data_IF_702072740538
#
_entry.id   IF_702072740538
#
_cell.length_a   1.000
_cell.length_b   1.000
_cell.length_c   1.000
_cell.angle_alpha   90.00
_cell.angle_beta   90.00
_cell.angle_gamma   90.00
#
_symmetry.space_group_name_H-M   'P 1'
#
loop_
_entity.id
_entity.type
_entity.pdbx_description
1 polymer ?
#
# COMPACT_ATOMS: atom_id res chain seq x y z
N UNK A 1 -18.42 -43.57 -31.72
CA UNK A 1 -19.64 -42.65 -31.03
C UNK A 1 -19.34 -42.40 -29.52
N UNK A 2 -19.18 -43.38 -28.57
CA UNK A 2 -19.20 -43.32 -27.12
C UNK A 2 -17.65 -42.32 -26.73
N UNK A 3 -16.40 -42.80 -27.46
CA UNK A 3 -15.04 -42.12 -26.75
C UNK A 3 -15.16 -40.81 -27.42
N UNK A 4 -15.90 -40.56 -28.74
CA UNK A 4 -16.07 -39.15 -29.64
C UNK A 4 -16.69 -38.44 -28.49
N UNK A 5 -17.94 -38.27 -27.75
CA UNK A 5 -19.19 -38.06 -27.17
C UNK A 5 -17.95 -37.73 -25.25
N UNK A 6 -17.23 -38.52 -25.34
CA UNK A 6 -16.86 -38.64 -23.97
C UNK A 6 -15.39 -37.14 -24.32
N UNK A 7 -15.15 -37.32 -25.49
CA UNK A 7 -13.72 -36.45 -25.75
C UNK A 7 -14.41 -34.98 -25.84
N UNK A 8 -15.57 -34.67 -26.62
CA UNK A 8 -16.44 -33.40 -26.15
C UNK A 8 -17.13 -32.78 -25.58
N UNK A 9 -17.42 -34.03 -24.33
CA UNK A 9 -17.87 -33.48 -23.23
C UNK A 9 -16.86 -32.77 -22.50
N UNK A 10 -15.93 -33.14 -22.58
CA UNK A 10 -14.15 -33.43 -21.64
C UNK A 10 -13.71 -31.54 -22.51
N UNK A 11 -13.76 -31.47 -23.38
CA UNK A 11 -13.76 -30.22 -24.18
C UNK A 11 -14.72 -29.29 -23.58
N UNK A 12 -16.20 -29.40 -24.28
CA UNK A 12 -16.74 -28.54 -23.21
C UNK A 12 -16.50 -28.21 -21.61
N UNK A 13 -16.26 -29.04 -20.59
CA UNK A 13 -15.77 -29.01 -19.48
C UNK A 13 -14.41 -27.84 -19.52
N UNK A 14 -13.55 -27.87 -20.20
CA UNK A 14 -12.98 -27.18 -20.24
C UNK A 14 -12.59 -25.77 -21.18
N UNK A 15 -13.44 -25.87 -22.19
CA UNK A 15 -14.18 -24.48 -22.48
C UNK A 15 -14.76 -23.36 -21.15
N UNK A 16 -16.14 -24.21 -20.49
CA UNK A 16 -16.69 -23.71 -19.71
C UNK A 16 -15.54 -22.86 -18.53
N UNK A 17 -14.65 -24.07 -17.86
CA UNK A 17 -13.86 -23.79 -16.80
C UNK A 17 -13.02 -22.20 -17.49
N UNK A 18 -12.18 -22.71 -18.73
CA UNK A 18 -11.52 -21.28 -18.99
C UNK A 18 -12.40 -19.79 -19.57
N UNK A 19 -13.68 -19.88 -19.82
CA UNK A 19 -14.88 -19.11 -19.55
C UNK A 19 -14.82 -18.31 -18.50
N UNK A 20 -15.22 -19.07 -17.32
CA UNK A 20 -15.54 -18.86 -15.81
C UNK A 20 -13.90 -18.52 -15.50
N UNK A 21 -12.84 -18.82 -16.00
CA UNK A 21 -11.42 -18.14 -15.15
C UNK A 21 -11.04 -16.64 -15.50
N UNK A 22 -11.69 -16.37 -17.36
CA UNK A 22 -11.59 -15.11 -17.92
C UNK A 22 -12.51 -13.61 -17.36
N UNK A 23 -13.45 -14.38 -16.88
CA UNK A 23 -14.56 -13.64 -16.62
C UNK A 23 -13.70 -13.24 -15.05
N UNK A 24 -13.36 -14.33 -13.71
CA UNK A 24 -13.23 -13.83 -12.65
C UNK A 24 -11.67 -12.69 -12.65
N UNK A 25 -10.40 -13.23 -14.18
CA UNK A 25 -9.82 -11.80 -14.30
C UNK A 25 -10.04 -10.74 -15.08
N UNK A 26 -11.11 -10.68 -15.45
CA UNK A 26 -11.43 -9.36 -16.15
C UNK A 26 -12.01 -8.91 -14.95
N UNK A 27 -13.33 -8.96 -13.86
CA UNK A 27 -13.52 -8.82 -12.44
C UNK A 27 -12.31 -8.25 -12.38
N UNK A 28 -11.28 -8.84 -11.37
CA UNK A 28 -10.51 -8.37 -11.26
C UNK A 28 -9.26 -7.37 -12.11
N UNK A 29 -9.13 -7.00 -13.00
CA UNK A 29 -8.31 -6.09 -13.31
C UNK A 29 -9.39 -5.00 -13.77
N UNK A 30 -10.68 -5.26 -13.73
CA UNK A 30 -11.51 -3.86 -13.44
C UNK A 30 -11.64 -3.15 -12.13
N UNK A 31 -11.75 -4.39 -11.19
CA UNK A 31 -11.71 -3.32 -9.80
C UNK A 31 -10.38 -2.78 -9.66
N UNK A 32 -9.08 -3.69 -9.84
CA UNK A 32 -8.10 -2.88 -10.01
C UNK A 32 -7.44 -1.69 -10.45
N UNK A 33 -8.49 -1.66 -11.48
CA UNK A 33 -8.29 -0.30 -12.90
C UNK A 33 -8.47 1.28 -12.06
N UNK A 34 -7.71 1.92 -12.55
CA UNK A 34 -7.63 2.99 -11.63
C UNK A 34 -6.93 3.27 -10.35
N UNK A 35 -6.01 2.43 -10.08
CA UNK A 35 -4.57 2.06 -8.72
C UNK A 35 -3.71 2.98 -9.35
N UNK A 36 -3.36 4.25 -8.32
CA UNK A 36 -2.21 4.44 -8.81
C UNK A 36 -1.04 4.06 -7.73
N UNK A 37 0.27 4.40 -8.33
CA UNK A 37 1.05 3.81 -7.03
C UNK A 37 1.61 5.48 -6.49
N UNK A 38 1.34 5.21 -5.04
CA UNK A 38 1.11 6.19 -3.95
C UNK A 38 2.63 5.96 -3.60
N UNK A 39 3.66 7.15 -3.40
CA UNK A 39 4.80 7.18 -2.39
C UNK A 39 4.38 7.71 -1.15
N UNK A 40 5.26 7.19 -0.07
CA UNK A 40 5.04 7.57 0.88
C UNK A 40 6.15 8.09 1.33
N UNK A 41 6.47 9.04 2.01
CA UNK A 41 8.12 9.42 2.98
C UNK A 41 7.95 10.17 3.78
N UNK A 42 8.92 9.56 4.85
CA UNK A 42 8.83 10.26 6.13
C UNK A 42 10.69 10.28 6.67
N UNK A 43 10.32 11.61 6.86
CA UNK A 43 11.88 11.82 7.38
C UNK A 43 12.16 12.09 8.95
N UNK A 44 12.59 11.20 10.09
CA UNK A 44 12.57 11.25 11.47
C UNK A 44 13.90 10.19 11.96
N UNK A 45 14.13 10.20 12.97
CA UNK A 45 15.29 9.38 14.01
C UNK A 45 14.06 8.67 14.46
N UNK A 46 14.54 7.03 14.76
CA UNK A 46 13.88 5.84 14.27
C UNK A 46 14.84 4.55 13.71
N UNK A 47 14.84 3.46 14.96
CA UNK A 47 15.24 2.61 13.66
C UNK A 47 14.15 1.50 13.05
N UNK A 48 12.68 1.57 13.49
CA UNK A 48 11.17 1.24 12.93
C UNK A 48 10.69 2.62 12.64
N UNK A 49 10.07 2.34 11.39
CA UNK A 49 9.27 3.56 10.63
C UNK A 49 8.21 2.65 10.40
N UNK A 50 6.36 2.52 11.03
CA UNK A 50 5.67 2.24 10.13
C UNK A 50 4.15 3.51 9.54
N UNK A 51 3.59 3.13 8.87
CA UNK A 51 2.29 3.76 8.75
C UNK A 51 1.10 3.47 8.75
N UNK A 52 -0.01 3.98 9.29
CA UNK A 52 -1.69 3.68 9.07
C UNK A 52 -2.71 4.48 8.07
N UNK A 53 -3.68 4.06 7.59
CA UNK A 53 -4.50 5.38 7.16
C UNK A 53 -5.46 4.59 7.05
N UNK A 54 -6.34 5.38 6.38
CA UNK A 54 -7.66 5.31 6.03
C UNK A 54 -8.07 4.10 5.13
N UNK A 55 -7.19 3.57 4.07
CA UNK A 55 -6.63 3.08 3.26
C UNK A 55 -6.73 1.72 3.93
N UNK A 56 -6.37 1.48 4.97
CA UNK A 56 -6.16 -0.06 5.62
C UNK A 56 -6.94 -0.17 6.69
N UNK A 57 -8.48 0.83 7.09
CA UNK A 57 -8.68 0.68 8.13
C UNK A 57 -8.26 1.20 9.64
N UNK A 58 -6.87 1.63 9.16
CA UNK A 58 -6.18 2.14 10.57
C UNK A 58 -5.56 1.09 11.79
N UNK A 59 -6.24 -0.01 11.71
CA UNK A 59 -5.88 -1.34 12.59
C UNK A 59 -4.60 -1.88 11.83
N UNK A 60 -4.02 -1.72 10.72
CA UNK A 60 -2.86 -2.49 10.09
C UNK A 60 -1.80 -1.48 9.70
N UNK A 61 -0.55 -2.04 10.15
CA UNK A 61 0.40 -1.04 9.44
C UNK A 61 1.39 -1.61 8.74
N UNK A 62 1.91 -0.40 7.72
CA UNK A 62 2.94 -1.03 6.75
C UNK A 62 3.80 -0.14 7.63
N UNK A 63 5.28 -1.52 7.50
CA UNK A 63 6.39 -0.85 7.35
C UNK A 63 6.96 -0.48 6.15
N UNK A 64 8.23 0.61 6.86
CA UNK A 64 8.58 1.93 5.80
C UNK A 64 10.27 1.41 5.28
N UNK A 65 10.50 1.46 4.59
CA UNK A 65 12.30 1.34 4.06
C UNK A 65 12.77 2.26 4.50
N UNK A 66 14.03 2.13 5.47
CA UNK A 66 14.86 3.08 4.96
C UNK A 66 15.94 3.07 3.55
N UNK A 67 15.74 4.14 3.20
CA UNK A 67 16.40 4.85 2.24
C UNK A 67 17.75 4.33 2.27
N UNK A 68 18.79 3.80 1.39
CA UNK A 68 19.81 3.75 1.16
C UNK A 68 20.93 4.74 1.18
N UNK A 69 20.63 6.15 0.37
CA UNK A 69 21.30 7.43 0.51
C UNK A 69 21.39 8.14 1.90
N UNK A 70 20.74 7.53 2.32
CA UNK A 70 20.57 7.99 4.09
C UNK A 70 21.30 7.50 5.21
N UNK A 71 21.49 6.03 4.56
CA UNK A 71 21.92 4.75 5.72
C UNK A 71 24.07 5.04 5.84
N UNK A 72 24.16 6.10 5.45
CA UNK A 72 25.97 6.28 5.82
C UNK A 72 26.24 6.23 7.21
N UNK A 73 27.26 5.51 7.50
CA UNK A 73 28.09 4.41 8.59
C UNK A 73 28.40 6.01 9.62
N UNK A 74 27.66 7.14 9.29
CA UNK A 74 28.52 8.16 10.00
C UNK A 74 28.73 7.94 11.87
N UNK A 75 29.56 8.72 12.20
CA UNK A 75 29.64 7.78 13.40
C UNK A 75 28.46 8.46 14.57
N UNK A 76 28.33 7.23 15.54
CA UNK A 76 27.66 7.41 16.53
C UNK A 76 27.54 8.92 17.57
N UNK A 77 26.40 9.89 17.13
CA UNK A 77 26.70 10.96 17.85
C UNK A 77 26.26 12.00 16.89
N UNK A 78 25.90 12.02 15.37
CA UNK A 78 25.48 13.16 14.55
C UNK A 78 24.06 12.37 14.10
N UNK A 79 23.22 13.35 14.80
CA UNK A 79 22.00 12.78 14.69
C UNK A 79 21.18 13.74 13.45
N UNK A 80 21.44 12.90 12.55
CA UNK A 80 20.99 13.12 11.09
C UNK A 80 19.47 12.06 10.82
N UNK A 81 18.08 13.18 10.52
CA UNK A 81 16.97 12.46 10.21
C UNK A 81 17.41 11.45 8.80
N UNK A 82 16.65 10.16 9.26
CA UNK A 82 17.14 9.19 8.52
C UNK A 82 15.56 9.42 7.62
N UNK A 83 15.56 8.99 5.99
CA UNK A 83 14.50 9.35 5.53
C UNK A 83 14.22 7.67 4.85
N UNK A 84 12.80 7.58 5.27
CA UNK A 84 11.75 6.48 5.39
C UNK A 84 10.91 6.34 4.07
N UNK A 85 10.94 5.19 3.50
CA UNK A 85 9.55 5.10 2.11
C UNK A 85 8.98 4.00 2.53
N UNK A 86 7.96 4.28 1.58
CA UNK A 86 6.70 3.21 1.39
C UNK A 86 6.28 3.07 -0.21
N UNK A 87 5.43 2.16 -0.71
CA UNK A 87 4.99 2.53 -2.12
C UNK A 87 3.62 1.47 -2.09
N UNK A 88 2.62 2.48 -2.35
CA UNK A 88 1.35 1.83 -2.08
C UNK A 88 0.52 2.07 -3.15
N UNK A 89 -0.40 0.88 -3.86
CA UNK A 89 -1.18 1.44 -4.66
C UNK A 89 -2.79 1.75 -4.46
N UNK A 90 -3.03 2.99 -4.84
CA UNK A 90 -4.65 3.65 -3.76
C UNK A 90 -5.12 4.33 -5.18
N UNK A 91 -6.33 4.06 -5.08
CA UNK A 91 -7.12 4.86 -5.96
C UNK A 91 -6.64 6.53 -5.82
N UNK A 92 -7.05 7.37 -6.56
CA UNK A 92 -6.71 8.53 -6.25
C UNK A 92 -7.97 9.36 -4.94
N UNK A 93 -7.55 9.58 -4.15
CA UNK A 93 -7.98 10.19 -3.22
C UNK A 93 -7.55 11.39 -2.19
N UNK A 94 -8.06 11.50 -0.83
CA UNK A 94 -7.55 11.76 -0.08
C UNK A 94 -7.88 10.90 1.40
N UNK A 95 -6.98 10.79 2.17
CA UNK A 95 -6.48 9.76 2.72
C UNK A 95 -5.61 10.42 3.79
N UNK A 96 -6.76 10.06 5.69
CA UNK A 96 -6.04 10.38 6.58
C UNK A 96 -4.73 9.23 7.04
N UNK A 97 -3.22 9.83 7.06
CA UNK A 97 -2.29 9.23 7.51
C UNK A 97 -1.89 9.25 8.82
N UNK A 98 -1.03 8.00 9.28
CA UNK A 98 -0.57 8.67 10.87
C UNK A 98 0.94 7.63 11.04
N UNK A 99 2.11 8.21 11.20
CA UNK A 99 3.04 7.29 11.01
C UNK A 99 3.42 6.41 12.75
N UNK A 100 4.17 5.58 13.06
CA UNK A 100 4.61 4.89 14.26
C UNK A 100 6.28 5.14 14.03
N UNK A 101 6.90 5.43 14.85
CA UNK A 101 7.59 5.42 15.50
C UNK A 101 8.33 4.73 16.43
N UNK A 102 9.35 3.86 16.23
CA UNK A 102 9.76 2.98 17.55
C UNK A 102 8.20 2.32 18.44
N UNK A 103 7.09 2.60 17.75
CA UNK A 103 6.04 1.98 18.31
C UNK A 103 5.32 2.94 19.05
N UNK A 104 5.88 4.56 18.51
CA UNK A 104 4.86 5.86 18.93
C UNK A 104 3.94 6.55 18.32
N UNK A 105 3.05 7.03 18.28
CA UNK A 105 2.42 7.78 17.05
C UNK A 105 3.06 8.91 16.59
N UNK A 106 3.35 9.64 16.09
CA UNK A 106 4.22 10.62 15.36
C UNK A 106 2.85 11.38 14.27
N UNK A 107 3.06 12.82 14.07
CA UNK A 107 2.86 13.55 12.98
C UNK A 107 4.34 13.81 12.14
N UNK A 108 4.00 14.04 11.09
CA UNK A 108 5.08 14.59 10.08
C UNK A 108 4.83 16.32 10.26
N UNK A 109 5.39 16.64 11.04
CA UNK A 109 5.04 18.35 11.16
C UNK A 109 5.77 18.94 9.29
N UNK A 110 6.41 18.47 8.68
CA UNK A 110 6.52 18.77 7.35
C UNK A 110 5.18 18.23 6.18
N UNK A 111 4.03 17.50 6.95
CA UNK A 111 3.25 17.51 5.53
C UNK A 111 1.90 18.08 6.27
N UNK A 112 0.62 18.45 5.11
CA UNK A 112 -0.34 18.42 5.75
C UNK A 112 -0.98 17.92 6.78
N UNK A 113 -1.63 18.68 7.86
CA UNK A 113 -2.42 17.53 8.81
C UNK A 113 -3.73 18.18 8.98
N UNK A 114 -4.59 17.45 9.22
CA UNK A 114 -5.82 17.85 10.00
C UNK A 114 -6.08 17.30 11.50
N UNK A 115 -7.10 17.92 11.96
CA UNK A 115 -7.20 17.60 13.55
C UNK A 115 -8.85 17.07 13.54
N UNK A 116 -9.06 16.08 14.25
CA UNK A 116 -10.47 15.36 14.15
C UNK A 116 -10.77 15.17 15.32
N UNK A 117 -11.62 15.24 16.79
CA UNK A 117 -11.91 14.55 17.38
C UNK A 117 -10.90 14.85 18.28
N UNK A 118 -9.94 15.75 18.58
CA UNK A 118 -8.69 16.27 19.36
C UNK A 118 -7.31 14.94 18.80
N UNK A 119 -7.80 14.41 17.38
CA UNK A 119 -6.91 13.32 16.86
C UNK A 119 -6.18 14.30 15.61
N UNK A 120 -5.29 14.73 15.56
CA UNK A 120 -4.30 15.04 14.71
C UNK A 120 -4.00 13.78 13.61
N UNK A 121 -3.89 13.81 11.98
CA UNK A 121 -3.52 13.00 11.20
C UNK A 121 -2.87 13.91 10.19
N UNK A 122 -1.96 12.88 10.03
CA UNK A 122 -1.42 13.74 8.30
C UNK A 122 -2.44 13.29 7.15
N UNK A 123 -2.25 14.60 6.44
CA UNK A 123 -3.19 14.38 4.73
C UNK A 123 -2.03 13.27 3.51
N UNK A 124 -2.58 12.48 3.07
CA UNK A 124 -2.35 11.69 1.91
C UNK A 124 -3.05 12.13 0.73
N UNK A 125 -2.84 12.86 -0.55
CA UNK A 125 -3.21 13.31 -1.59
C UNK A 125 -2.77 12.48 -2.48
N UNK A 126 -3.35 11.47 -3.45
CA UNK A 126 -3.25 10.43 -4.51
C UNK A 126 -3.89 11.54 -5.66
N UNK A 127 -3.45 11.37 -6.59
CA UNK A 127 -3.82 12.14 -8.05
C UNK A 127 -3.68 11.27 -8.69
N UNK A 128 -4.48 11.33 -10.05
CA UNK A 128 -4.42 10.84 -11.16
C UNK A 128 -3.15 10.72 -12.11
#
# INVERSE_FOLDING_TARGET
>A
LVLQTKAENEICKAQKLISEKDAELHAAEESLSGLVEAKIHYSGEGLMVEVAGGFNGCHQTIKMDLQSSSATLEPVGSRKSRLWSTTLWLYPGVYEIKFIVDGQWKIDPHRESTIRDGIENNILRVDR
#
